data_IF_949240411207
#
_entry.id   IF_949240411207
#
_cell.length_a   1.000
_cell.length_b   1.000
_cell.length_c   1.000
_cell.angle_alpha   90.00
_cell.angle_beta   90.00
_cell.angle_gamma   90.00
#
_symmetry.space_group_name_H-M   'P 1'
#
loop_
_entity.id
_entity.type
_entity.pdbx_description
1 polymer ?
#
# COMPACT_ATOMS: atom_id res chain seq x y z
N UNK A 1 -28.74 -3.78 -16.27
CA UNK A 1 -27.76 -3.30 -15.98
C UNK A 1 -27.56 -3.10 -14.46
N UNK A 2 -26.82 -4.01 -13.53
CA UNK A 2 -26.47 -4.00 -12.54
C UNK A 2 -25.73 -2.61 -11.83
N UNK A 3 -26.24 -2.11 -11.25
CA UNK A 3 -26.35 -0.75 -10.34
C UNK A 3 -26.40 -1.17 -8.94
N UNK A 4 -25.37 -0.73 -8.15
CA UNK A 4 -24.93 -0.69 -6.54
C UNK A 4 -24.16 -1.53 -6.32
N UNK A 5 -22.89 -1.09 -6.21
CA UNK A 5 -21.73 -1.41 -5.07
C UNK A 5 -22.37 -1.10 -3.90
N UNK A 6 -22.29 -1.97 -3.67
CA UNK A 6 -22.51 -2.42 -1.69
C UNK A 6 -21.56 -1.56 -0.90
N UNK A 7 -22.74 -0.15 -0.58
CA UNK A 7 -22.48 0.03 1.25
C UNK A 7 -22.65 -0.75 2.01
N UNK A 8 -21.77 -0.71 3.46
CA UNK A 8 -22.17 -1.15 4.38
C UNK A 8 -21.62 -2.50 4.96
N UNK A 9 -20.31 -2.64 5.18
CA UNK A 9 -20.13 -3.39 6.72
C UNK A 9 -18.80 -3.01 7.22
N UNK A 10 -18.03 -2.36 8.15
CA UNK A 10 -16.98 -2.71 8.92
C UNK A 10 -16.95 -2.11 9.95
N UNK A 11 -17.21 -2.26 11.23
CA UNK A 11 -17.60 -1.59 12.67
C UNK A 11 -16.00 -1.86 12.94
N UNK A 12 -15.22 -2.18 11.96
CA UNK A 12 -13.74 -2.84 12.80
C UNK A 12 -12.34 -2.04 12.94
N UNK A 13 -13.03 -0.74 12.76
CA UNK A 13 -11.36 0.47 13.48
C UNK A 13 -11.47 0.54 14.66
N UNK A 14 -12.28 -0.25 15.69
CA UNK A 14 -12.40 0.20 17.04
C UNK A 14 -11.11 -0.79 17.86
N UNK A 15 -11.01 -1.92 17.15
CA UNK A 15 -10.19 -3.34 17.56
C UNK A 15 -8.86 -2.73 17.88
N UNK A 16 -8.57 -2.56 17.20
CA UNK A 16 -6.32 -1.94 17.08
C UNK A 16 -5.78 -1.32 18.45
N UNK A 17 -6.41 -0.95 18.95
CA UNK A 17 -6.14 -0.57 20.28
C UNK A 17 -5.94 -1.23 21.66
N UNK A 18 -6.53 -2.49 21.52
CA UNK A 18 -6.49 -3.44 22.88
C UNK A 18 -5.39 -4.30 22.67
N UNK A 19 -4.23 -4.39 22.90
CA UNK A 19 -3.08 -5.14 23.06
C UNK A 19 -1.74 -4.38 22.94
N UNK A 20 -1.71 -3.14 23.43
CA UNK A 20 -0.42 -2.67 23.60
C UNK A 20 0.75 -3.32 24.37
N UNK A 21 1.11 -4.40 24.64
CA UNK A 21 1.61 -5.02 25.69
C UNK A 21 2.30 -6.38 24.76
N UNK A 22 1.85 -6.73 23.99
CA UNK A 22 2.01 -8.43 23.46
C UNK A 22 2.74 -8.77 21.96
N UNK A 23 2.42 -6.84 21.49
CA UNK A 23 2.62 -7.08 19.72
C UNK A 23 3.11 -5.93 19.15
N UNK A 24 4.97 -5.81 19.07
CA UNK A 24 5.21 -4.98 18.51
C UNK A 24 4.82 -4.19 17.26
N UNK A 25 4.10 -3.16 17.48
CA UNK A 25 3.45 -2.31 15.98
C UNK A 25 4.86 -1.75 15.22
N UNK A 26 5.09 -1.83 14.04
CA UNK A 26 6.04 -1.55 13.34
C UNK A 26 5.20 -0.53 11.88
N UNK A 27 5.80 0.46 11.04
CA UNK A 27 5.78 0.49 10.01
C UNK A 27 5.75 -0.68 8.87
N UNK A 28 5.11 -0.80 7.81
CA UNK A 28 5.45 -1.51 7.19
C UNK A 28 6.14 -0.77 6.09
N UNK A 29 7.60 -0.97 5.89
CA UNK A 29 8.41 -0.24 4.72
C UNK A 29 8.75 -1.47 3.60
N UNK A 30 8.42 -1.08 2.06
CA UNK A 30 8.56 -1.72 0.82
C UNK A 30 8.56 -1.14 -0.40
N UNK A 31 9.52 -1.91 -1.39
CA UNK A 31 9.07 -1.15 -3.10
C UNK A 31 8.39 -1.88 -3.62
N UNK A 32 7.40 -1.38 -4.85
CA UNK A 32 6.35 -1.79 -5.84
C UNK A 32 6.96 -1.04 -7.04
N UNK A 33 6.76 -2.53 -7.88
CA UNK A 33 7.73 -2.19 -9.38
C UNK A 33 6.70 -0.99 -9.80
N UNK A 34 7.06 -0.08 -10.68
CA UNK A 34 6.51 0.59 -11.68
C UNK A 34 6.78 0.66 -12.68
N UNK A 35 6.01 0.25 -13.92
CA UNK A 35 6.46 0.06 -15.35
C UNK A 35 6.05 1.48 -16.17
N UNK A 36 7.06 1.76 -17.09
CA UNK A 36 6.96 3.31 -17.79
C UNK A 36 7.76 4.35 -16.52
N UNK A 37 8.39 3.91 -15.57
CA UNK A 37 8.72 4.91 -14.58
C UNK A 37 10.18 5.74 -15.31
N UNK A 38 9.99 6.83 -14.34
CA UNK A 38 11.86 7.25 -14.64
C UNK A 38 12.58 6.68 -13.74
N UNK A 39 12.05 5.63 -12.61
CA UNK A 39 12.86 4.33 -11.92
C UNK A 39 11.69 3.37 -12.12
N UNK A 40 12.15 1.67 -11.94
CA UNK A 40 11.69 0.53 -11.70
C UNK A 40 11.43 0.44 -11.04
N UNK A 41 11.24 1.21 -9.26
CA UNK A 41 10.34 0.74 -7.87
C UNK A 41 10.46 2.48 -7.51
N UNK A 42 8.85 2.20 -6.62
CA UNK A 42 8.91 3.19 -5.67
C UNK A 42 9.18 2.51 -4.70
N UNK A 43 9.35 3.31 -3.13
CA UNK A 43 9.25 3.03 -2.44
C UNK A 43 7.77 3.49 -1.34
N UNK A 44 7.31 2.71 -0.79
CA UNK A 44 5.84 2.55 -0.05
C UNK A 44 5.75 2.13 1.42
N UNK A 45 5.58 2.59 2.12
CA UNK A 45 4.67 2.41 3.65
C UNK A 45 3.29 2.34 3.75
N UNK A 46 2.75 1.72 5.10
CA UNK A 46 2.05 1.86 5.71
C UNK A 46 2.01 3.30 6.28
N UNK A 47 0.22 4.14 5.77
CA UNK A 47 0.45 5.15 7.04
C UNK A 47 0.28 5.01 8.44
N UNK A 48 -0.01 4.23 8.87
CA UNK A 48 0.07 3.94 10.30
C UNK A 48 0.73 2.47 10.85
N UNK A 49 1.41 2.16 11.55
CA UNK A 49 1.47 1.07 12.44
C UNK A 49 0.99 -0.17 12.12
N UNK A 50 1.63 -1.45 12.08
CA UNK A 50 0.29 -2.72 12.01
C UNK A 50 1.34 -3.62 12.82
N UNK A 51 0.42 -4.57 13.38
CA UNK A 51 1.37 -5.35 14.28
C UNK A 51 1.86 -6.40 13.44
N UNK A 52 3.83 -6.72 13.74
CA UNK A 52 4.58 -7.43 13.32
C UNK A 52 4.12 -9.19 12.27
N UNK A 53 2.90 -9.24 12.49
CA UNK A 53 2.30 -10.71 12.09
C UNK A 53 2.21 -10.37 10.63
N UNK A 54 1.51 -9.08 10.14
CA UNK A 54 1.27 -8.92 8.98
C UNK A 54 2.04 -8.08 8.62
N UNK A 55 3.56 -7.95 8.71
CA UNK A 55 4.82 -7.55 7.90
C UNK A 55 4.96 -8.99 6.41
N UNK A 56 5.04 -9.55 6.77
CA UNK A 56 5.63 -10.69 6.14
C UNK A 56 4.34 -10.99 5.20
N UNK A 57 3.37 -11.13 5.39
CA UNK A 57 1.94 -11.09 4.30
C UNK A 57 2.27 -10.06 3.26
N UNK A 58 1.87 -8.99 3.94
CA UNK A 58 1.87 -7.69 3.27
C UNK A 58 3.37 -7.23 2.08
N UNK A 59 4.45 -7.93 3.01
CA UNK A 59 5.22 -7.80 2.10
C UNK A 59 5.53 -8.75 0.34
N UNK A 60 4.75 -10.09 0.74
CA UNK A 60 4.42 -11.01 -0.48
C UNK A 60 3.34 -10.74 -1.13
N UNK A 61 2.62 -9.62 -0.47
CA UNK A 61 1.70 -9.13 -1.59
C UNK A 61 2.12 -7.79 -2.24
N UNK A 62 2.97 -6.93 -1.73
CA UNK A 62 3.59 -5.62 -2.56
C UNK A 62 4.46 -5.88 -3.44
N UNK A 63 5.16 -7.24 -3.60
CA UNK A 63 5.91 -7.72 -4.25
C UNK A 63 5.53 -8.02 -5.59
N UNK A 64 4.12 -8.20 -5.50
CA UNK A 64 3.11 -9.00 -7.01
C UNK A 64 2.76 -8.06 -7.22
N UNK A 65 2.75 -6.58 -6.70
CA UNK A 65 1.80 -5.16 -6.79
C UNK A 65 2.88 -4.53 -7.91
N UNK A 66 2.39 -4.42 -9.78
CA UNK A 66 2.92 -2.95 -10.36
C UNK A 66 1.85 -1.90 -10.42
N UNK A 67 2.54 -1.13 -11.16
CA UNK A 67 1.66 0.32 -11.09
C UNK A 67 2.67 0.76 -12.37
N UNK A 68 1.50 1.97 -13.13
CA UNK A 68 2.62 2.39 -13.98
C UNK A 68 2.44 3.98 -13.46
N UNK A 69 3.59 4.70 -14.17
CA UNK A 69 4.04 5.73 -13.94
C UNK A 69 2.79 7.38 -14.64
N UNK A 70 2.69 8.18 -13.86
CA UNK A 70 3.17 8.62 -13.08
C UNK A 70 2.66 7.94 -11.50
N UNK A 71 3.91 8.37 -10.10
CA UNK A 71 3.44 8.10 -8.97
C UNK A 71 3.99 8.88 -8.65
N UNK A 72 2.43 9.63 -7.38
CA UNK A 72 2.60 10.71 -6.40
C UNK A 72 2.94 10.46 -5.21
N UNK A 73 3.40 11.17 -4.50
CA UNK A 73 3.48 11.31 -2.95
C UNK A 73 2.44 11.03 -2.13
N UNK A 74 2.24 9.76 -1.27
CA UNK A 74 1.08 9.82 -0.68
C UNK A 74 0.05 8.97 -1.69
N UNK A 75 0.31 8.75 -3.17
CA UNK A 75 -0.44 7.85 -3.57
C UNK A 75 -0.93 6.13 -3.12
N UNK A 76 -2.10 5.96 -2.97
CA UNK A 76 -2.64 4.76 -2.60
C UNK A 76 -2.37 4.19 -3.66
N UNK A 77 -1.00 2.65 -3.24
CA UNK A 77 -1.25 1.52 -3.90
C UNK A 77 -1.44 0.77 -3.93
N UNK A 78 -2.01 0.64 -2.87
CA UNK A 78 -3.38 -0.34 -2.32
C UNK A 78 -3.95 -0.57 -1.20
N UNK A 79 -5.15 -0.62 -0.90
CA UNK A 79 -6.19 -0.35 -0.43
C UNK A 79 -6.12 -1.21 0.68
N UNK A 80 -7.03 -1.87 1.90
CA UNK A 80 -7.72 -2.50 2.68
C UNK A 80 -7.11 -4.01 2.16
N UNK A 81 -5.36 -3.89 2.21
CA UNK A 81 -4.75 -5.21 2.50
C UNK A 81 -5.30 -6.20 3.60
N UNK A 82 -5.60 -7.43 3.02
CA UNK A 82 -5.56 -8.35 4.33
C UNK A 82 -7.25 -8.29 4.50
N UNK A 83 -8.40 -7.09 4.08
CA UNK A 83 -9.64 -7.10 4.94
C UNK A 83 -9.06 -6.54 6.34
N UNK A 84 -7.78 -5.74 6.64
CA UNK A 84 -7.38 -5.42 8.04
C UNK A 84 -7.39 -4.07 8.09
N UNK A 85 -8.26 -3.13 6.82
CA UNK A 85 -8.24 -1.47 6.62
C UNK A 85 -6.21 -0.91 6.72
N UNK A 86 -5.69 -1.69 6.52
CA UNK A 86 -4.21 -1.50 5.81
C UNK A 86 -4.01 -1.08 4.73
N UNK A 87 -3.34 0.11 4.26
CA UNK A 87 -2.83 0.77 3.46
C UNK A 87 -1.53 0.76 2.64
N UNK A 88 -1.39 0.56 1.67
CA UNK A 88 0.12 1.09 1.11
C UNK A 88 0.49 2.24 0.60
N UNK A 89 0.93 3.19 0.94
CA UNK A 89 1.32 4.69 0.04
C UNK A 89 2.64 4.59 -0.62
N UNK A 90 2.67 4.93 -1.60
CA UNK A 90 3.89 5.75 -1.93
C UNK A 90 4.66 6.67 -1.27
N UNK A 91 6.03 6.69 -1.19
CA UNK A 91 6.75 7.74 -0.09
C UNK A 91 7.52 8.75 -1.70
N UNK A 92 7.49 8.27 -2.29
CA UNK A 92 8.36 9.37 -3.48
C UNK A 92 7.35 9.57 -4.55
N UNK A 93 7.75 10.36 -5.40
CA UNK A 93 7.03 10.82 -6.55
C UNK A 93 7.83 10.03 -8.04
N UNK A 94 7.34 9.17 -8.55
CA UNK A 94 8.16 8.86 -10.13
C UNK A 94 7.01 9.44 -11.34
N UNK A 95 8.11 9.79 -12.10
CA UNK A 95 7.70 10.61 -13.53
C UNK A 95 7.72 9.53 -14.60
N UNK A 96 6.67 9.82 -15.27
CA UNK A 96 6.81 8.89 -16.55
C UNK A 96 8.03 9.22 -17.61
N UNK A 97 8.79 8.12 -17.95
CA UNK A 97 9.80 7.83 -18.73
C UNK A 97 9.70 8.47 -19.88
N UNK A 98 10.34 9.81 -19.93
CA UNK A 98 10.55 10.40 -20.99
C UNK A 98 11.11 9.61 -22.04
N UNK A 99 10.75 8.95 -23.36
CA UNK A 99 11.49 8.14 -24.32
C UNK A 99 11.84 9.37 -25.31
N UNK A 100 12.99 10.08 -24.96
CA UNK A 100 13.62 10.83 -25.56
C UNK A 100 14.68 9.76 -26.51
N UNK A 101 13.76 9.45 -27.29
CA UNK A 101 15.14 8.18 -28.46
C UNK A 101 16.05 9.53 -28.90
N UNK A 102 17.48 9.82 -28.76
CA UNK A 102 18.09 10.00 -29.68
C UNK A 102 19.12 9.16 -30.21
#
# INVERSE_FOLDING_TARGET
NIKNIKGDECPKGKDYVKNEITNPLRVFTGSVLIENGDFSLVSVKTPAPIPKKYLKKIGEITRRIKMEAPVEIGQVVASNLLNENIDLIATRKIEKKNSLSS
#
